data_IF_967240593866
#
_entry.id   IF_967240593866
#
_cell.length_a   1.000
_cell.length_b   1.000
_cell.length_c   1.000
_cell.angle_alpha   90.00
_cell.angle_beta   90.00
_cell.angle_gamma   90.00
#
_symmetry.space_group_name_H-M   'P 1'
#
loop_
_entity.id
_entity.type
_entity.pdbx_description
1 polymer ?
#
# COMPACT_ATOMS: atom_id res chain seq x y z
N UNK A 1 30.32 -47.62 -29.51
CA UNK A 1 29.69 -47.28 -31.06
C UNK A 1 28.35 -47.25 -31.46
N UNK A 2 27.99 -45.55 -32.01
CA UNK A 2 27.82 -45.34 -33.13
C UNK A 2 27.96 -43.58 -33.08
N UNK A 3 28.65 -42.80 -33.58
CA UNK A 3 28.89 -42.01 -33.80
C UNK A 3 27.81 -41.32 -34.79
N UNK A 4 27.42 -40.07 -35.33
CA UNK A 4 27.11 -39.24 -36.04
C UNK A 4 26.76 -37.67 -35.93
N UNK A 5 27.29 -36.96 -35.94
CA UNK A 5 27.56 -36.08 -37.06
C UNK A 5 26.90 -34.80 -36.82
N UNK A 6 27.40 -33.47 -36.29
CA UNK A 6 27.10 -32.50 -36.84
C UNK A 6 26.71 -32.15 -38.17
N UNK A 7 25.51 -31.33 -38.34
CA UNK A 7 25.60 -29.98 -39.31
C UNK A 7 25.44 -28.76 -39.28
N UNK A 8 26.48 -27.88 -39.58
CA UNK A 8 26.31 -26.74 -39.48
C UNK A 8 25.67 -26.01 -40.56
N UNK A 9 24.46 -25.15 -40.82
CA UNK A 9 23.94 -24.19 -41.54
C UNK A 9 24.25 -22.68 -41.67
N UNK A 10 25.06 -22.33 -42.21
CA UNK A 10 25.19 -20.42 -42.39
C UNK A 10 24.74 -20.41 -43.23
N UNK A 11 23.38 -19.32 -42.84
CA UNK A 11 22.73 -18.38 -44.33
C UNK A 11 23.52 -17.33 -44.12
N UNK A 12 23.96 -16.59 -44.64
CA UNK A 12 24.09 -15.23 -45.48
C UNK A 12 23.06 -14.50 -46.41
N UNK A 13 22.82 -13.19 -45.41
CA UNK A 13 21.79 -12.44 -45.88
C UNK A 13 22.87 -11.29 -46.57
N UNK A 14 22.40 -11.28 -47.68
CA UNK A 14 22.65 -10.10 -48.70
C UNK A 14 21.81 -8.76 -48.74
N UNK A 15 23.12 -7.74 -48.53
CA UNK A 15 22.47 -6.31 -48.23
C UNK A 15 22.00 -6.33 -49.91
N UNK A 16 20.90 -5.30 -50.41
CA UNK A 16 20.88 -4.86 -51.72
C UNK A 16 20.30 -3.42 -51.21
N UNK A 17 21.35 -2.58 -51.61
CA UNK A 17 21.23 -1.19 -52.14
C UNK A 17 21.08 -0.49 -53.17
N UNK A 18 19.47 0.09 -53.08
CA UNK A 18 18.51 0.75 -54.45
C UNK A 18 19.07 2.24 -54.48
N UNK A 19 20.14 3.07 -55.49
CA UNK A 19 20.67 4.23 -55.33
C UNK A 19 19.16 4.56 -56.58
N UNK A 20 18.57 5.33 -56.04
CA UNK A 20 17.63 6.29 -57.03
C UNK A 20 17.95 7.79 -56.80
N UNK A 21 18.60 8.11 -57.92
CA UNK A 21 19.30 9.70 -58.70
C UNK A 21 17.76 10.26 -59.31
N UNK A 22 17.46 11.50 -58.85
CA UNK A 22 16.44 12.06 -59.55
C UNK A 22 16.67 13.91 -59.53
N UNK A 23 16.88 14.11 -60.95
CA UNK A 23 17.39 15.81 -61.83
C UNK A 23 16.84 16.30 -60.49
N UNK A 24 17.49 17.57 -60.53
CA UNK A 24 17.27 18.68 -60.78
C UNK A 24 16.81 19.92 -61.46
N UNK A 25 15.90 20.34 -61.54
CA UNK A 25 15.13 21.46 -62.33
C UNK A 25 15.12 22.63 -61.37
N UNK A 26 16.38 23.72 -62.14
CA UNK A 26 15.95 25.11 -61.19
C UNK A 26 14.19 25.82 -61.63
N UNK A 27 14.04 26.84 -60.43
CA UNK A 27 13.10 27.49 -60.89
C UNK A 27 13.72 28.94 -59.83
N UNK A 28 13.23 30.02 -60.81
CA UNK A 28 13.83 31.50 -60.40
C UNK A 28 13.15 31.62 -58.88
N UNK A 29 13.56 32.43 -58.16
CA UNK A 29 12.80 32.55 -56.32
C UNK A 29 11.98 34.19 -57.16
N UNK A 30 10.20 33.62 -56.64
CA UNK A 30 9.59 34.89 -57.04
C UNK A 30 9.55 34.94 -55.39
N UNK A 31 9.49 36.40 -54.96
CA UNK A 31 9.75 37.13 -53.78
C UNK A 31 8.16 37.02 -53.22
N UNK A 32 8.05 36.55 -51.94
CA UNK A 32 6.21 36.13 -51.70
C UNK A 32 6.51 37.48 -50.06
N UNK A 33 5.27 37.84 -50.15
CA UNK A 33 5.13 38.74 -48.48
C UNK A 33 5.29 38.44 -47.48
N UNK A 34 5.95 39.55 -46.78
CA UNK A 34 6.20 39.36 -45.41
C UNK A 34 4.65 38.86 -44.47
N UNK A 35 4.36 38.00 -44.35
CA UNK A 35 3.31 37.61 -43.44
C UNK A 35 3.84 37.58 -42.04
N UNK A 36 4.19 38.10 -41.07
CA UNK A 36 4.00 38.41 -39.21
C UNK A 36 2.51 37.44 -39.09
N UNK A 37 3.29 36.17 -39.10
CA UNK A 37 2.94 35.16 -38.62
C UNK A 37 3.42 35.22 -36.82
N UNK A 38 2.36 35.80 -35.62
CA UNK A 38 2.29 35.79 -34.53
C UNK A 38 2.06 33.96 -34.32
N UNK A 39 2.32 33.30 -34.66
CA UNK A 39 2.61 31.46 -34.30
C UNK A 39 2.54 31.96 -32.61
N UNK A 40 1.73 32.20 -32.44
CA UNK A 40 1.38 30.84 -30.26
C UNK A 40 2.15 29.54 -30.50
N UNK A 41 3.48 29.43 -30.44
CA UNK A 41 4.13 28.12 -29.86
C UNK A 41 3.59 27.59 -28.74
N UNK A 42 2.48 26.38 -29.58
CA UNK A 42 1.83 25.24 -28.79
C UNK A 42 3.01 24.44 -28.17
N UNK A 43 3.60 24.85 -26.68
CA UNK A 43 3.82 24.35 -26.00
C UNK A 43 3.69 22.90 -25.60
N UNK A 44 3.53 21.94 -25.85
CA UNK A 44 3.33 21.08 -25.67
C UNK A 44 3.53 20.67 -24.19
N UNK A 45 2.80 20.12 -23.31
CA UNK A 45 2.00 20.20 -22.10
C UNK A 45 3.23 19.19 -21.93
N UNK A 46 4.26 19.91 -20.67
CA UNK A 46 5.46 18.93 -20.07
C UNK A 46 4.68 17.69 -19.10
N UNK A 47 5.63 16.41 -19.17
CA UNK A 47 4.62 15.22 -18.54
C UNK A 47 5.09 15.20 -16.87
N UNK A 48 4.45 14.90 -16.30
CA UNK A 48 5.14 13.89 -14.89
C UNK A 48 4.63 12.80 -14.70
N UNK A 49 5.48 12.49 -14.70
CA UNK A 49 5.54 10.66 -14.21
C UNK A 49 5.32 10.46 -12.69
N UNK A 50 4.66 9.95 -12.55
CA UNK A 50 4.05 10.14 -11.18
C UNK A 50 3.77 7.92 -10.90
N UNK A 51 4.61 7.74 -10.36
CA UNK A 51 4.64 5.91 -9.99
C UNK A 51 3.84 5.90 -8.64
N UNK A 52 2.89 4.76 -9.06
CA UNK A 52 1.87 4.31 -7.92
C UNK A 52 1.75 3.01 -7.92
N UNK A 53 0.80 2.34 -6.98
CA UNK A 53 0.61 0.63 -7.32
C UNK A 53 -1.27 1.36 -7.29
N UNK A 54 -1.71 2.34 -7.20
CA UNK A 54 -2.94 2.37 -7.55
C UNK A 54 -3.89 1.99 -8.65
N UNK A 55 -4.19 0.95 -8.54
CA UNK A 55 -4.98 0.64 -9.75
C UNK A 55 -5.99 -0.22 -9.83
N UNK A 56 -6.28 -0.71 -8.58
CA UNK A 56 -7.32 -1.57 -8.19
C UNK A 56 -8.64 -0.86 -7.72
N UNK A 57 -10.12 -1.24 -7.61
CA UNK A 57 -10.93 -0.34 -6.70
C UNK A 57 -10.58 0.02 -5.97
N UNK A 58 -11.44 1.89 -5.67
CA UNK A 58 -11.38 2.75 -5.09
C UNK A 58 -9.82 3.55 -5.03
N UNK A 59 -8.87 2.52 -5.14
CA UNK A 59 -7.65 3.35 -5.30
C UNK A 59 -7.19 4.37 -6.62
N UNK A 60 -7.80 3.86 -8.01
CA UNK A 60 -8.32 4.19 -9.20
C UNK A 60 -8.84 5.40 -9.41
N UNK A 61 -9.99 5.52 -8.87
CA UNK A 61 -10.69 6.47 -8.76
C UNK A 61 -10.68 7.52 -7.75
N UNK A 62 -9.98 7.19 -6.69
CA UNK A 62 -9.23 8.11 -5.99
C UNK A 62 -8.12 9.35 -6.80
N UNK A 63 -7.11 8.55 -6.80
CA UNK A 63 -6.22 8.93 -7.96
C UNK A 63 -6.88 9.75 -9.43
N UNK A 64 -8.18 9.19 -10.50
CA UNK A 64 -8.14 9.43 -11.17
C UNK A 64 -8.90 11.31 -10.66
N UNK A 65 -9.63 11.01 -9.45
CA UNK A 65 -10.40 12.61 -9.05
C UNK A 65 -8.88 13.65 -8.57
N UNK A 66 -7.57 13.29 -8.14
CA UNK A 66 -6.94 13.55 -7.94
C UNK A 66 -5.93 14.49 -9.46
N UNK A 67 -5.59 13.42 -10.09
CA UNK A 67 -5.93 14.01 -11.42
C UNK A 67 -6.55 15.16 -12.14
N UNK A 68 -7.59 14.83 -12.37
CA UNK A 68 -8.45 15.89 -12.63
C UNK A 68 -8.15 17.00 -12.13
N UNK A 69 -8.01 17.33 -10.99
CA UNK A 69 -7.27 18.60 -10.31
C UNK A 69 -6.88 19.22 -10.45
N UNK A 70 -5.46 18.56 -10.44
CA UNK A 70 -3.81 18.58 -11.16
C UNK A 70 -4.05 19.04 -12.84
N UNK A 71 -5.01 18.10 -13.57
CA UNK A 71 -5.01 19.17 -15.17
C UNK A 71 -5.54 20.44 -15.19
N UNK A 72 -6.94 20.49 -14.44
CA UNK A 72 -7.55 21.54 -14.30
C UNK A 72 -6.56 22.94 -13.51
N UNK A 73 -5.86 22.74 -12.76
CA UNK A 73 -5.00 24.01 -12.17
C UNK A 73 -3.21 23.91 -12.65
N UNK A 74 -2.82 23.20 -13.12
CA UNK A 74 -2.01 22.97 -13.94
C UNK A 74 -1.98 22.27 -15.53
N UNK A 75 -2.23 22.98 -16.40
CA UNK A 75 -2.87 22.40 -17.82
C UNK A 75 -1.58 22.82 -19.06
N UNK A 76 -0.43 23.59 -18.23
CA UNK A 76 0.95 23.69 -18.59
C UNK A 76 1.58 22.22 -18.83
N UNK A 77 0.70 21.16 -17.43
CA UNK A 77 1.51 19.51 -17.17
C UNK A 77 0.59 18.92 -17.83
N UNK A 78 1.06 17.56 -18.28
CA UNK A 78 0.93 16.40 -18.64
C UNK A 78 0.69 15.27 -17.70
N UNK A 79 -0.25 15.02 -16.74
CA UNK A 79 0.11 13.83 -15.75
C UNK A 79 0.12 12.34 -16.21
N UNK A 80 1.46 11.87 -16.68
CA UNK A 80 1.79 9.89 -16.76
C UNK A 80 1.35 9.77 -15.78
N UNK A 81 0.21 8.13 -15.30
CA UNK A 81 -0.03 7.39 -14.44
C UNK A 81 0.91 6.10 -14.97
N UNK A 82 1.88 6.05 -14.09
CA UNK A 82 3.13 5.19 -14.19
C UNK A 82 2.98 4.18 -13.08
N UNK A 83 1.69 3.62 -12.92
CA UNK A 83 0.98 2.75 -11.89
C UNK A 83 1.65 1.08 -12.09
N UNK A 84 1.92 0.60 -11.17
CA UNK A 84 1.96 -0.93 -11.38
C UNK A 84 1.08 -1.91 -10.65
N UNK A 85 0.50 -2.55 -10.61
CA UNK A 85 -0.51 -3.71 -9.98
C UNK A 85 0.23 -4.60 -9.45
N UNK A 86 -0.10 -5.03 -8.29
CA UNK A 86 0.14 -6.15 -7.47
C UNK A 86 0.56 -5.95 -6.18
N UNK A 87 0.84 -6.69 -4.97
CA UNK A 87 1.40 -7.17 -3.63
C UNK A 87 1.05 -6.24 -3.09
N UNK A 88 -0.01 -5.12 -3.05
CA UNK A 88 0.05 -3.78 -2.57
C UNK A 88 1.43 -3.31 -2.46
N UNK A 89 1.44 -3.21 -3.33
CA UNK A 89 2.79 -1.94 -3.96
C UNK A 89 4.24 -3.13 -3.88
N UNK A 90 4.27 -4.16 -3.82
CA UNK A 90 5.71 -5.06 -3.33
C UNK A 90 6.16 -4.98 -4.90
N UNK A 91 5.43 -5.39 -6.16
CA UNK A 91 5.80 -5.58 -7.73
C UNK A 91 6.46 -3.77 -7.99
N UNK A 92 5.56 -2.67 -7.54
CA UNK A 92 5.89 -1.33 -7.55
C UNK A 92 7.41 -0.80 -6.86
N UNK A 93 7.38 -1.38 -6.09
CA UNK A 93 8.53 -1.21 -5.14
C UNK A 93 9.37 -1.86 -5.94
N UNK A 94 9.56 -3.42 -6.56
CA UNK A 94 10.81 -3.72 -7.10
C UNK A 94 10.92 -3.29 -8.53
N UNK A 95 10.16 -2.75 -9.35
CA UNK A 95 10.18 -1.49 -10.71
C UNK A 95 10.88 -0.68 -10.42
N UNK A 96 10.51 0.38 -9.15
CA UNK A 96 11.28 1.74 -9.22
C UNK A 96 12.57 1.44 -8.74
N UNK A 97 12.81 0.28 -7.49
CA UNK A 97 14.38 0.15 -7.18
C UNK A 97 15.16 0.01 -8.44
N UNK A 98 15.09 -0.83 -9.57
CA UNK A 98 15.53 -1.23 -10.34
C UNK A 98 16.10 0.22 -11.26
N UNK A 99 14.66 1.16 -11.43
CA UNK A 99 14.58 2.40 -12.02
C UNK A 99 15.72 3.44 -11.33
N UNK A 100 15.51 3.69 -10.18
CA UNK A 100 16.42 4.13 -9.10
C UNK A 100 17.75 3.67 -9.25
N UNK A 101 18.20 2.37 -9.50
CA UNK A 101 19.70 1.95 -9.80
C UNK A 101 20.25 2.24 -10.72
N UNK A 102 19.23 2.46 -12.14
CA UNK A 102 19.15 2.92 -13.51
C UNK A 102 19.87 4.07 -13.29
N UNK A 103 19.28 4.69 -12.38
CA UNK A 103 19.83 6.62 -12.44
C UNK A 103 18.51 7.38 -13.04
N UNK A 104 17.26 6.42 -13.66
CA UNK A 104 15.89 7.09 -14.04
C UNK A 104 15.24 7.07 -13.05
N UNK A 105 15.17 8.08 -12.30
CA UNK A 105 13.78 7.91 -11.64
C UNK A 105 12.55 8.37 -12.06
N UNK A 106 11.18 8.27 -11.54
CA UNK A 106 10.01 8.68 -12.02
C UNK A 106 9.66 10.48 -11.48
N UNK A 107 9.28 11.23 -12.30
CA UNK A 107 9.01 12.67 -11.53
C UNK A 107 8.72 12.37 -9.87
N UNK A 108 7.37 11.86 -9.84
CA UNK A 108 7.25 11.54 -8.01
C UNK A 108 6.84 10.00 -7.87
N UNK A 109 7.25 9.66 -6.72
CA UNK A 109 6.55 8.15 -6.41
C UNK A 109 5.84 7.77 -5.14
N UNK A 110 4.60 7.26 -5.14
CA UNK A 110 4.62 6.72 -3.55
C UNK A 110 4.80 6.44 -2.80
N UNK A 111 5.28 6.08 -1.23
CA UNK A 111 5.51 5.59 -0.50
C UNK A 111 4.85 5.90 0.63
N UNK A 112 5.48 4.93 1.76
CA UNK A 112 4.80 5.00 3.05
C UNK A 112 5.58 6.14 4.11
N UNK A 113 4.88 6.60 4.71
CA UNK A 113 5.14 7.31 5.96
C UNK A 113 6.22 6.40 7.34
N UNK A 114 7.15 6.85 7.64
CA UNK A 114 7.98 5.98 8.41
C UNK A 114 8.94 5.71 7.80
N UNK A 115 9.87 4.05 7.82
CA UNK A 115 10.80 3.23 7.76
C UNK A 115 10.63 3.43 6.40
N UNK A 116 9.49 3.25 5.76
CA UNK A 116 9.84 3.04 3.97
C UNK A 116 10.30 4.47 3.43
N UNK A 117 10.09 5.06 4.12
CA UNK A 117 10.64 6.63 3.90
C UNK A 117 11.82 6.87 3.89
N UNK A 118 12.14 6.73 5.17
CA UNK A 118 13.76 6.98 5.59
C UNK A 118 14.29 6.23 4.97
N UNK A 119 14.11 5.02 4.38
CA UNK A 119 15.40 4.34 3.91
C UNK A 119 15.63 4.54 2.25
N UNK A 120 14.55 5.68 1.75
CA UNK A 120 14.62 6.95 0.34
C UNK A 120 15.91 7.63 0.80
N UNK A 121 15.51 8.54 1.92
CA UNK A 121 16.52 9.40 2.39
C UNK A 121 18.09 9.15 2.95
N UNK A 122 18.30 7.70 3.24
CA UNK A 122 19.25 7.25 4.18
C UNK A 122 20.10 6.83 2.59
N UNK A 123 19.73 6.57 1.17
CA UNK A 123 19.62 6.24 0.28
C UNK A 123 19.93 7.49 -0.91
N UNK A 124 19.44 8.93 0.00
CA UNK A 124 19.99 10.07 -0.94
C UNK A 124 18.87 10.08 -2.40
N UNK A 125 17.82 9.51 -2.49
CA UNK A 125 17.44 9.05 -3.26
C UNK A 125 15.72 10.53 -3.52
N UNK A 126 15.82 11.07 -2.28
CA UNK A 126 14.84 12.05 -2.57
C UNK A 126 15.48 13.12 -1.59
N UNK A 127 14.86 14.49 -1.66
CA UNK A 127 15.22 15.78 -1.36
C UNK A 127 13.79 16.02 -0.53
N UNK A 128 14.74 16.86 0.67
CA UNK A 128 13.63 17.45 1.25
C UNK A 128 12.97 18.47 0.89
N UNK A 129 11.80 18.86 1.49
CA UNK A 129 10.36 19.63 0.98
C UNK A 129 10.71 20.39 1.90
N UNK A 130 11.40 21.43 2.95
CA UNK A 130 11.23 22.15 3.79
C UNK A 130 10.81 23.14 3.55
N UNK A 131 11.37 23.53 1.86
CA UNK A 131 10.66 25.15 1.08
C UNK A 131 9.29 24.87 0.65
N UNK A 132 8.90 23.56 0.34
CA UNK A 132 7.17 23.21 0.15
C UNK A 132 6.81 23.68 1.20
N UNK A 133 7.02 22.87 2.38
CA UNK A 133 6.07 23.23 3.42
C UNK A 133 5.96 24.57 4.05
N UNK A 134 7.06 25.60 4.13
CA UNK A 134 6.99 26.64 4.90
C UNK A 134 6.34 27.09 3.70
N UNK A 135 6.12 27.36 2.39
CA UNK A 135 5.34 27.63 1.36
C UNK A 135 4.09 27.68 1.47
N UNK A 136 3.54 25.92 1.64
CA UNK A 136 2.11 25.92 1.37
C UNK A 136 1.27 26.23 3.08
N UNK A 137 2.27 25.95 4.14
CA UNK A 137 1.86 26.06 5.68
C UNK A 137 1.59 24.33 5.55
N UNK A 138 1.33 23.31 4.82
CA UNK A 138 0.67 22.11 5.14
C UNK A 138 1.15 21.65 6.61
N UNK A 139 2.35 21.84 7.32
CA UNK A 139 2.25 21.54 8.37
C UNK A 139 1.35 21.36 9.74
N UNK A 140 1.06 23.13 9.16
CA UNK A 140 -0.06 23.70 10.53
C UNK A 140 -0.94 23.04 10.43
N UNK A 141 -1.53 21.80 9.55
CA UNK A 141 -2.81 20.98 9.19
C UNK A 141 -2.43 20.08 9.25
N UNK A 142 -1.17 18.87 9.72
CA UNK A 142 -1.38 17.66 9.25
C UNK A 142 -1.10 17.44 10.97
N UNK A 143 -1.78 15.93 11.47
CA UNK A 143 -1.54 16.36 13.12
C UNK A 143 -0.14 15.83 13.77
N UNK A 144 0.26 16.13 14.94
CA UNK A 144 1.52 16.25 15.30
C UNK A 144 2.47 15.14 15.21
N UNK A 145 1.37 13.95 15.79
CA UNK A 145 1.85 12.81 15.74
C UNK A 145 2.05 12.14 14.41
N UNK A 146 2.04 12.49 13.05
CA UNK A 146 2.43 12.22 11.50
C UNK A 146 3.30 12.78 11.53
N UNK A 147 3.79 13.89 11.89
CA UNK A 147 5.28 14.64 11.40
C UNK A 147 6.37 13.99 11.79
N UNK A 148 6.24 13.25 12.77
CA UNK A 148 7.55 12.66 13.06
C UNK A 148 8.20 11.66 11.75
N UNK A 149 6.86 11.40 11.19
CA UNK A 149 6.87 9.71 10.46
C UNK A 149 7.18 10.28 8.83
N UNK A 150 7.01 11.38 8.87
CA UNK A 150 7.50 11.82 7.66
C UNK A 150 8.69 12.65 7.41
N UNK A 151 9.14 12.97 8.78
CA UNK A 151 10.79 13.72 8.83
C UNK A 151 11.77 13.34 9.23
N UNK A 152 13.44 13.57 8.84
CA UNK A 152 13.96 13.22 9.14
C UNK A 152 14.94 14.19 9.14
N UNK A 153 16.10 13.96 10.48
CA UNK A 153 16.72 15.09 11.17
C UNK A 153 16.40 16.71 11.62
N UNK A 154 15.13 16.40 11.46
CA UNK A 154 14.04 18.23 11.37
C UNK A 154 13.60 18.62 9.93
N UNK A 155 14.01 17.61 8.62
CA UNK A 155 13.31 18.03 7.15
C UNK A 155 12.53 16.92 7.13
N UNK A 156 10.98 17.79 6.52
CA UNK A 156 10.04 16.74 5.89
C UNK A 156 10.78 16.22 4.53
N UNK A 157 10.50 14.90 4.10
CA UNK A 157 11.09 14.14 2.64
C UNK A 157 9.74 14.01 1.97
N UNK A 158 8.45 13.56 3.02
CA UNK A 158 7.22 13.39 1.91
C UNK A 158 6.10 14.27 1.59
N UNK A 159 5.21 13.97 0.99
CA UNK A 159 3.73 14.55 1.46
C UNK A 159 2.18 13.28 1.27
N UNK A 160 1.78 13.20 2.73
CA UNK A 160 0.83 12.29 2.99
C UNK A 160 -0.35 12.85 2.62
N UNK A 161 -0.86 12.03 1.93
CA UNK A 161 -2.48 12.30 1.66
C UNK A 161 -3.64 11.78 1.92
N UNK A 162 -3.10 10.99 3.21
CA UNK A 162 -4.14 9.65 3.96
C UNK A 162 -3.39 9.30 5.23
N UNK A 163 -4.54 8.98 6.03
CA UNK A 163 -4.36 8.29 6.83
C UNK A 163 -5.05 7.02 6.87
N UNK A 164 -4.56 6.10 6.59
CA UNK A 164 -5.13 4.01 6.95
C UNK A 164 -5.13 4.11 8.02
N UNK A 165 -6.12 2.97 8.41
CA UNK A 165 -6.58 1.80 9.36
C UNK A 165 -5.89 0.59 8.92
N UNK A 166 -4.97 0.31 9.37
CA UNK A 166 -4.74 -1.82 8.87
C UNK A 166 -5.60 -2.56 9.92
N UNK A 167 -5.61 -2.14 10.81
CA UNK A 167 -6.71 -3.36 11.37
C UNK A 167 -8.07 -3.52 12.08
N UNK A 168 -8.60 -3.61 10.50
CA UNK A 168 -10.04 -3.67 10.53
C UNK A 168 -10.37 -5.30 10.17
N UNK A 169 -11.38 -5.66 10.53
CA UNK A 169 -11.93 -7.08 10.81
C UNK A 169 -13.48 -6.77 9.92
N UNK A 170 -13.50 -7.58 8.74
CA UNK A 170 -14.66 -7.21 7.69
C UNK A 170 -15.51 -8.53 8.02
N UNK A 171 -16.68 -8.28 7.77
CA UNK A 171 -17.60 -9.33 8.14
C UNK A 171 -18.52 -9.64 7.39
N UNK A 172 -19.41 -10.48 6.81
CA UNK A 172 -20.57 -11.22 6.63
C UNK A 172 -21.60 -11.37 7.71
N UNK A 173 -22.77 -10.14 7.66
CA UNK A 173 -23.79 -10.40 8.65
C UNK A 173 -24.84 -11.81 8.56
N UNK A 174 -24.82 -11.83 6.85
CA UNK A 174 -25.33 -13.26 6.95
C UNK A 174 -25.43 -14.30 7.33
N UNK A 175 -23.50 -14.34 7.11
CA UNK A 175 -22.53 -15.87 7.64
C UNK A 175 -22.97 -15.89 9.05
N UNK A 176 -22.31 -14.87 9.78
CA UNK A 176 -22.88 -15.05 11.36
C UNK A 176 -24.39 -15.40 11.76
N UNK A 177 -25.26 -14.41 11.32
CA UNK A 177 -26.78 -15.17 11.47
C UNK A 177 -26.43 -16.46 11.12
N UNK A 178 -26.33 -17.26 10.15
CA UNK A 178 -26.28 -18.23 9.72
C UNK A 178 -25.88 -19.53 10.56
N UNK A 179 -24.31 -19.02 11.12
CA UNK A 179 -23.90 -19.86 11.78
C UNK A 179 -24.11 -19.81 13.34
N UNK A 180 -25.15 -18.73 13.65
CA UNK A 180 -25.86 -18.27 15.26
C UNK A 180 -24.40 -18.23 16.09
N UNK A 181 -24.05 -17.44 15.45
CA UNK A 181 -22.74 -16.32 15.97
C UNK A 181 -23.11 -15.08 15.89
N UNK A 182 -23.04 -14.35 17.58
CA UNK A 182 -23.51 -12.91 17.89
C UNK A 182 -22.09 -12.51 17.99
N UNK A 183 -21.86 -11.72 17.39
CA UNK A 183 -20.61 -10.49 17.29
C UNK A 183 -20.65 -9.38 18.69
N UNK A 184 -19.38 -9.25 19.21
CA UNK A 184 -19.49 -8.59 20.43
C UNK A 184 -19.40 -7.04 20.22
N UNK A 185 -19.82 -6.09 21.06
CA UNK A 185 -19.97 -5.37 21.02
C UNK A 185 -18.52 -4.44 20.56
N UNK A 186 -17.61 -4.05 19.54
CA UNK A 186 -16.46 -3.76 19.34
C UNK A 186 -15.64 -4.61 18.96
N UNK A 187 -16.32 -5.72 18.70
CA UNK A 187 -15.36 -6.91 18.43
C UNK A 187 -15.12 -8.07 19.47
N UNK A 188 -14.21 -9.38 18.89
CA UNK A 188 -13.78 -9.91 20.26
C UNK A 188 -12.96 -9.26 21.12
N UNK A 189 -13.11 -9.71 22.49
CA UNK A 189 -11.70 -9.57 23.04
C UNK A 189 -10.44 -10.41 23.30
N UNK A 190 -10.61 -11.58 22.95
CA UNK A 190 -9.33 -12.26 22.42
C UNK A 190 -9.77 -13.17 21.09
N UNK A 191 -7.88 -13.28 20.92
CA UNK A 191 -8.27 -14.79 20.34
C UNK A 191 -9.21 -16.05 20.48
N UNK A 192 -9.10 -16.04 21.73
CA UNK A 192 -9.55 -17.42 21.99
C UNK A 192 -11.28 -17.47 21.38
N UNK A 193 -11.74 -16.10 22.04
CA UNK A 193 -13.45 -16.09 21.51
C UNK A 193 -13.77 -15.93 20.58
N UNK A 194 -13.09 -15.35 20.04
CA UNK A 194 -12.59 -15.53 18.01
C UNK A 194 -12.61 -16.86 17.54
N UNK A 195 -11.28 -17.47 17.94
CA UNK A 195 -11.59 -19.34 17.91
C UNK A 195 -12.99 -19.81 18.29
N UNK A 196 -13.69 -19.65 19.31
CA UNK A 196 -14.92 -20.18 19.38
C UNK A 196 -15.78 -19.72 18.65
N UNK A 197 -16.10 -18.61 18.03
CA UNK A 197 -17.00 -18.34 17.00
C UNK A 197 -16.17 -19.37 15.69
N UNK A 198 -15.09 -18.94 15.66
CA UNK A 198 -14.95 -19.86 14.14
C UNK A 198 -15.50 -21.53 14.09
N UNK A 199 -15.14 -21.89 15.13
CA UNK A 199 -15.79 -23.30 15.24
C UNK A 199 -16.86 -23.41 14.80
N UNK A 200 -17.86 -22.21 15.64
CA UNK A 200 -19.41 -22.69 14.77
C UNK A 200 -19.55 -22.21 13.34
N UNK A 201 -19.02 -21.55 13.06
CA UNK A 201 -18.84 -20.84 11.46
C UNK A 201 -18.48 -22.34 10.81
N UNK A 202 -17.26 -22.93 11.30
CA UNK A 202 -17.25 -23.98 10.54
C UNK A 202 -17.88 -25.08 10.14
N UNK A 203 -18.60 -25.12 11.58
CA UNK A 203 -19.55 -26.33 11.79
C UNK A 203 -20.65 -26.22 10.80
N UNK A 204 -21.14 -24.69 10.16
CA UNK A 204 -21.99 -24.18 9.30
C UNK A 204 -21.64 -24.20 8.04
N UNK A 205 -20.06 -25.09 7.94
CA UNK A 205 -19.86 -25.36 6.43
C UNK A 205 -19.25 -24.15 5.81
N UNK A 206 -19.00 -23.21 6.64
CA UNK A 206 -18.50 -21.71 5.88
C UNK A 206 -16.90 -21.97 6.83
N UNK A 207 -15.84 -20.67 5.70
CA UNK A 207 -14.86 -20.21 5.53
C UNK A 207 -14.82 -19.54 7.48
N UNK A 208 -14.24 -19.27 8.12
CA UNK A 208 -14.41 -18.56 9.46
C UNK A 208 -13.44 -17.45 8.46
N UNK A 209 -12.19 -17.42 8.31
CA UNK A 209 -11.41 -15.91 7.79
C UNK A 209 -11.04 -16.32 6.91
N UNK A 210 -11.18 -15.58 5.59
CA UNK A 210 -10.63 -15.14 4.08
C UNK A 210 -9.25 -15.07 4.47
N UNK A 211 -8.32 -15.41 3.88
CA UNK A 211 -6.75 -14.89 3.57
C UNK A 211 -6.32 -14.96 1.77
N UNK A 212 -5.77 -13.82 1.19
CA UNK A 212 -5.54 -13.75 0.35
C UNK A 212 -3.92 -14.23 0.01
N UNK A 213 -3.08 -14.59 -1.09
CA UNK A 213 -1.89 -14.94 -1.59
C UNK A 213 -0.81 -14.22 -0.44
N UNK A 214 0.57 -15.44 -0.31
CA UNK A 214 1.45 -15.37 0.00
C UNK A 214 1.97 -14.09 0.36
N UNK A 215 2.94 -13.55 0.76
CA UNK A 215 3.41 -12.11 1.17
C UNK A 215 2.45 -10.98 2.08
N UNK A 216 2.31 -9.86 1.23
CA UNK A 216 1.33 -8.51 1.74
C UNK A 216 0.13 -9.59 2.93
N UNK A 217 -0.79 -10.46 2.46
CA UNK A 217 -1.79 -10.81 2.90
C UNK A 217 -1.91 -11.46 4.22
N UNK A 218 -0.38 -12.15 4.09
CA UNK A 218 -0.35 -12.81 5.33
C UNK A 218 0.66 -12.57 6.47
N UNK A 219 1.29 -11.20 5.98
CA UNK A 219 2.49 -10.67 6.81
C UNK A 219 1.01 -9.51 7.77
N UNK A 220 0.28 -9.13 6.75
CA UNK A 220 -0.95 -8.04 7.44
C UNK A 220 -1.50 -8.82 7.96
N UNK A 221 -2.10 -10.29 8.28
CA UNK A 221 -2.93 -11.14 9.25
C UNK A 221 -1.70 -11.13 10.13
N UNK A 222 -0.63 -11.60 10.06
CA UNK A 222 0.67 -11.75 11.41
C UNK A 222 0.22 -10.36 12.16
N UNK A 223 0.94 -9.70 11.54
CA UNK A 223 1.01 -7.79 12.67
C UNK A 223 -0.47 -7.77 13.26
N UNK A 224 -1.43 -7.78 12.87
CA UNK A 224 -2.63 -7.68 13.12
C UNK A 224 -2.78 -8.92 14.92
N UNK A 225 -2.74 -10.05 14.35
CA UNK A 225 -2.88 -11.52 15.77
C UNK A 225 -1.76 -11.03 16.37
N UNK A 226 -0.29 -10.52 16.00
CA UNK A 226 0.45 -9.85 17.28
C UNK A 226 0.04 -8.60 18.09
N UNK A 227 -0.56 -7.83 17.21
CA UNK A 227 -0.74 -6.64 18.24
C UNK A 227 -1.91 -6.95 19.18
N UNK A 228 -2.78 -7.90 18.30
CA UNK A 228 -4.07 -8.59 19.26
C UNK A 228 -3.63 -9.23 20.43
N UNK A 229 -2.57 -9.71 20.59
CA UNK A 229 -2.08 -10.68 21.45
C UNK A 229 -1.35 -10.19 22.73
N UNK A 230 -0.22 -9.06 21.99
CA UNK A 230 1.00 -8.38 22.80
C UNK A 230 0.20 -6.91 23.35
N UNK A 231 -0.32 -6.51 22.66
CA UNK A 231 -0.81 -5.48 23.09
C UNK A 231 -0.28 -3.72 21.89
N UNK A 232 -0.54 -2.59 22.45
CA UNK A 232 0.42 -1.72 21.56
C UNK A 232 1.68 -1.31 22.61
N UNK A 233 1.38 -1.41 23.67
CA UNK A 233 2.67 -1.29 24.35
C UNK A 233 4.11 -2.33 24.04
N UNK A 234 3.48 -3.00 24.31
CA UNK A 234 4.39 -4.11 23.48
C UNK A 234 4.82 -4.25 21.75
N UNK A 235 4.02 -4.03 21.14
CA UNK A 235 4.00 -3.57 19.95
C UNK A 235 5.09 -2.74 20.00
N UNK A 236 4.88 -1.75 20.33
CA UNK A 236 5.80 -0.43 20.20
C UNK A 236 7.49 -1.23 20.60
N UNK A 237 7.11 -1.68 21.79
CA UNK A 237 8.67 -1.86 22.29
C UNK A 237 9.83 -2.92 21.75
N UNK A 238 9.05 -3.83 20.59
CA UNK A 238 9.58 -4.31 19.69
C UNK A 238 10.67 -3.76 18.56
N UNK A 239 9.74 -2.32 18.14
CA UNK A 239 10.48 -1.65 17.17
C UNK A 239 11.69 -0.70 17.76
N UNK A 240 11.99 -0.51 18.82
CA UNK A 240 12.87 0.51 19.72
C UNK A 240 14.22 -0.09 19.58
N UNK A 241 14.86 0.26 19.67
CA UNK A 241 16.72 -0.22 19.67
C UNK A 241 17.34 0.91 20.81
N UNK A 242 17.81 -0.37 21.73
CA UNK A 242 17.81 -1.73 21.07
C UNK A 242 16.02 -1.78 21.96
N UNK A 243 15.36 -3.30 21.54
CA UNK A 243 13.98 -3.47 21.33
C UNK A 243 13.79 -3.61 23.80
N UNK A 244 12.71 -2.58 23.60
CA UNK A 244 12.12 -3.64 24.94
C UNK A 244 11.34 -4.17 25.00
N UNK A 245 10.51 -4.81 24.19
CA UNK A 245 9.62 -6.41 24.38
C UNK A 245 10.51 -7.22 23.81
N UNK A 246 10.94 -8.21 24.13
CA UNK A 246 11.37 -9.33 23.69
C UNK A 246 11.44 -10.62 22.48
N UNK A 247 11.74 -10.21 21.08
CA UNK A 247 11.41 -10.88 20.36
C UNK A 247 11.40 -12.27 20.43
N UNK A 248 12.35 -13.13 21.55
CA UNK A 248 12.36 -14.17 21.97
C UNK A 248 10.72 -14.28 23.47
N UNK A 249 10.71 -13.88 23.38
CA UNK A 249 9.97 -13.97 24.63
C UNK A 249 8.37 -14.56 24.48
N UNK A 250 8.06 -14.47 25.97
CA UNK A 250 6.77 -15.92 25.75
C UNK A 250 4.88 -15.15 25.34
N UNK A 251 5.39 -13.92 25.25
CA UNK A 251 4.42 -12.80 24.50
C UNK A 251 4.62 -13.31 22.98
N UNK A 252 5.35 -12.67 22.21
CA UNK A 252 5.74 -13.37 21.06
C UNK A 252 5.70 -14.83 20.66
N UNK A 253 5.72 -15.55 21.39
CA UNK A 253 5.77 -17.39 21.31
C UNK A 253 4.16 -17.50 21.26
N UNK A 254 3.31 -16.89 22.16
CA UNK A 254 1.61 -16.93 22.25
C UNK A 254 1.14 -16.76 20.66
N UNK A 255 1.32 -15.07 20.56
CA UNK A 255 1.26 -14.84 19.10
C UNK A 255 1.43 -15.09 18.09
N UNK A 256 3.05 -16.22 18.25
CA UNK A 256 2.82 -17.37 16.82
C UNK A 256 2.00 -18.48 16.78
N UNK A 257 2.00 -19.17 18.05
CA UNK A 257 0.62 -19.87 18.00
C UNK A 257 -0.62 -19.27 18.05
N UNK A 258 -1.14 -18.25 18.43
CA UNK A 258 -2.55 -17.94 17.72
C UNK A 258 -2.53 -17.62 16.38
N UNK A 259 -1.34 -17.06 15.44
CA UNK A 259 -1.15 -16.98 14.10
C UNK A 259 -1.26 -18.53 13.41
N UNK A 260 -0.56 -19.72 13.64
CA UNK A 260 -0.46 -20.93 13.68
C UNK A 260 -2.11 -21.42 13.98
N UNK A 261 -2.97 -21.14 14.80
CA UNK A 261 -4.51 -21.35 15.11
C UNK A 261 -5.37 -21.10 13.98
N UNK A 262 -5.19 -19.38 14.26
CA UNK A 262 -5.98 -18.44 13.19
C UNK A 262 -5.73 -19.15 11.39
N UNK A 263 -4.04 -19.77 11.17
CA UNK A 263 -4.27 -20.11 9.63
C UNK A 263 -4.99 -21.56 9.37
N UNK A 264 -5.57 -22.13 10.51
CA UNK A 264 -6.32 -23.50 10.51
C UNK A 264 -7.79 -23.27 10.19
N UNK A 265 -7.83 -21.62 10.25
CA UNK A 265 -9.33 -21.24 10.01
C UNK A 265 -9.60 -20.28 8.78
N UNK A 266 -8.54 -20.26 7.80
CA UNK A 266 -8.45 -19.98 6.68
C UNK A 266 -8.66 -21.17 5.44
N UNK A 267 -9.31 -20.17 4.42
CA UNK A 267 -9.61 -21.17 2.92
C UNK A 267 -8.09 -21.86 2.39
N UNK A 268 -8.53 -22.51 2.06
CA UNK A 268 -7.62 -23.95 1.11
C UNK A 268 -7.22 -23.22 -0.12
N UNK A 269 -7.62 -22.39 -0.61
CA UNK A 269 -7.23 -21.63 -1.87
C UNK A 269 -6.42 -20.15 -1.55
N UNK A 270 -5.88 -20.31 -0.85
CA UNK A 270 -5.67 -18.64 -0.57
C UNK A 270 -3.91 -18.46 -1.12
N UNK A 271 -3.08 -19.39 -1.38
CA UNK A 271 -1.92 -19.10 -2.10
C UNK A 271 -2.05 -19.13 -4.02
N UNK A 272 -3.29 -19.42 -4.20
CA UNK A 272 -4.17 -19.52 -5.53
C UNK A 272 -4.91 -17.83 -5.99
N UNK A 273 -5.38 -17.09 -4.73
CA UNK A 273 -5.64 -15.97 -5.15
C UNK A 273 -4.40 -15.47 -6.04
N UNK A 274 -5.50 -14.20 -7.13
CA UNK A 274 -4.08 -13.29 -7.45
C UNK A 274 -4.28 -12.13 -6.63
N UNK A 275 -4.51 -11.68 -5.67
CA UNK A 275 -4.66 -10.66 -4.42
C UNK A 275 -5.28 -10.26 -3.50
N UNK A 276 -5.84 -9.43 -2.80
CA UNK A 276 -6.14 -9.47 -1.95
C UNK A 276 -7.83 -9.72 -1.84
N UNK A 277 -7.85 -8.94 -2.78
CA UNK A 277 -9.66 -8.29 -3.03
C UNK A 277 -10.55 -9.63 -3.59
N UNK A 278 -10.09 -11.11 -4.00
CA UNK A 278 -11.10 -11.78 -3.89
C UNK A 278 -10.67 -12.45 -2.86
N UNK A 279 -9.89 -12.39 -1.85
CA UNK A 279 -10.07 -12.99 -0.39
C UNK A 279 -11.51 -12.07 0.29
N UNK A 280 -10.88 -10.64 0.09
CA UNK A 280 -12.16 -9.77 0.87
C UNK A 280 -13.98 -10.17 -0.09
N UNK A 281 -13.95 -10.32 -1.39
CA UNK A 281 -14.72 -10.98 -2.17
C UNK A 281 -15.65 -12.31 -1.58
N UNK A 282 -14.98 -13.41 -0.69
CA UNK A 282 -15.87 -14.20 -0.17
C UNK A 282 -16.35 -13.59 1.20
N UNK A 283 -16.47 -12.72 1.86
CA UNK A 283 -17.19 -12.21 3.00
C UNK A 283 -18.15 -11.45 2.29
N UNK A 284 -18.16 -10.86 0.98
CA UNK A 284 -19.07 -10.13 0.17
C UNK A 284 -20.38 -11.27 -0.21
N UNK A 285 -19.84 -12.60 -1.39
CA UNK A 285 -20.47 -13.71 -1.65
C UNK A 285 -20.81 -14.53 -0.35
N UNK A 286 -20.61 -14.15 1.00
CA UNK A 286 -21.11 -15.14 1.64
C UNK A 286 -20.33 -16.07 2.36
N UNK A 287 -19.48 -16.65 1.60
CA UNK A 287 -18.11 -17.60 1.63
C UNK A 287 -17.29 -17.73 3.05
N UNK A 288 -17.24 -16.71 3.46
CA UNK A 288 -16.51 -16.29 4.39
C UNK A 288 -17.10 -15.17 5.56
N UNK A 289 -16.62 -15.51 6.63
CA UNK A 289 -17.66 -15.05 7.75
C UNK A 289 -16.76 -13.62 7.84
N UNK A 290 -15.51 -13.51 7.61
CA UNK A 290 -14.35 -12.78 8.41
C UNK A 290 -13.14 -12.49 7.24
N UNK A 291 -13.04 -11.20 6.91
CA UNK A 291 -11.30 -10.80 6.19
C UNK A 291 -10.90 -9.97 7.26
N UNK A 292 -9.33 -9.89 7.65
CA UNK A 292 -8.32 -9.00 8.29
C UNK A 292 -7.99 -8.04 6.63
N UNK A 293 -8.33 -6.86 6.96
CA UNK A 293 -7.73 -6.05 5.34
C UNK A 293 -7.72 -4.71 6.29
N UNK A 294 -7.22 -3.77 5.53
CA UNK A 294 -7.30 -2.19 5.82
C UNK A 294 -8.45 -1.48 5.07
N UNK A 295 -8.41 -0.61 5.58
CA UNK A 295 -9.61 0.36 5.19
C UNK A 295 -9.73 0.73 4.19
N UNK A 296 -9.10 0.56 2.85
CA UNK A 296 -8.78 0.53 1.12
C UNK A 296 -9.97 -0.62 0.88
N UNK A 297 -10.43 -1.75 1.69
CA UNK A 297 -11.35 -2.81 1.64
C UNK A 297 -12.60 -2.09 1.58
N UNK A 298 -13.02 -0.63 2.22
CA UNK A 298 -14.29 -0.24 2.45
C UNK A 298 -14.43 0.32 0.64
N UNK A 299 -13.52 1.19 0.06
CA UNK A 299 -13.61 1.69 -1.32
C UNK A 299 -14.14 0.11 -2.08
N UNK A 300 -13.39 -0.48 -1.60
CA UNK A 300 -13.71 -1.96 -3.11
C UNK A 300 -15.13 -2.57 -2.39
N UNK A 301 -15.66 -2.15 -1.37
CA UNK A 301 -17.08 -3.33 -1.13
C UNK A 301 -17.57 -1.84 -1.63
N UNK A 302 -17.76 -0.59 -1.05
CA UNK A 302 -18.94 0.09 -1.77
C UNK A 302 -19.19 0.83 -2.65
N UNK A 303 -18.03 1.09 -3.26
CA UNK A 303 -18.03 1.98 -4.53
C UNK A 303 -18.81 1.08 -5.74
N UNK A 304 -19.38 2.03 -6.79
CA UNK A 304 -19.72 1.38 -7.81
C UNK A 304 -19.41 0.73 -8.79
N UNK A 305 -20.01 -0.25 -9.45
CA UNK A 305 -19.05 -1.14 -10.37
C UNK A 305 -18.96 -0.13 -11.65
N UNK A 306 -17.76 0.16 -12.34
CA UNK A 306 -17.35 -1.52 -12.55
C UNK A 306 -16.12 -1.81 -11.14
N UNK A 307 -15.68 -0.68 -10.62
CA UNK A 307 -14.20 -0.44 -9.98
C UNK A 307 -14.70 -1.42 -8.52
N UNK A 308 -16.14 -0.77 -7.65
CA UNK A 308 -16.47 -1.77 -6.43
C UNK A 308 -17.16 -2.64 -7.02
N UNK A 309 -17.35 -3.41 -5.52
CA UNK A 309 -18.95 -4.19 -5.69
C UNK A 309 -20.25 -3.46 -5.36
N UNK A 310 -20.41 -2.28 -5.27
CA UNK A 310 -21.60 -1.98 -4.68
C UNK A 310 -22.39 -2.23 -3.44
N UNK A 311 -22.04 -2.79 -2.60
CA UNK A 311 -22.59 -3.42 -1.84
C UNK A 311 -23.25 -2.26 -0.30
N UNK A 312 -23.92 -2.75 0.44
CA UNK A 312 -24.75 -1.74 1.67
C UNK A 312 -24.25 -2.19 2.18
N UNK A 313 -23.29 -1.01 3.52
CA UNK A 313 -23.01 -1.29 4.29
C UNK A 313 -24.51 -1.78 5.64
N UNK A 314 -23.67 -2.49 6.84
CA UNK A 314 -24.57 -3.35 7.42
C UNK A 314 -25.65 -4.09 6.88
N UNK A 315 -25.61 -4.13 5.79
CA UNK A 315 -26.22 -5.43 4.88
C UNK A 315 -25.74 -6.73 4.03
N UNK A 316 -24.77 -6.01 3.54
CA UNK A 316 -24.17 -6.82 2.92
C UNK A 316 -22.41 -7.20 3.77
N UNK A 317 -22.20 -6.42 3.98
CA UNK A 317 -20.70 -6.25 4.69
C UNK A 317 -21.09 -5.40 6.12
N UNK A 318 -20.07 -5.64 6.60
CA UNK A 318 -19.84 -4.55 8.21
C UNK A 318 -18.75 -4.76 8.57
N UNK A 319 -18.21 -4.47 9.75
CA UNK A 319 -16.77 -4.10 10.07
C UNK A 319 -16.67 -3.94 11.90
N UNK A 320 -15.78 -4.90 12.28
CA UNK A 320 -15.22 -4.36 13.87
C UNK A 320 -13.86 -4.54 13.96
N UNK A 321 -13.52 -4.39 15.11
CA UNK A 321 -12.01 -4.26 15.73
C UNK A 321 -11.47 -5.60 15.46
N UNK A 322 -10.13 -5.92 14.89
CA UNK A 322 -9.43 -7.23 14.91
C UNK A 322 -9.45 -7.74 16.50
N UNK A 323 -9.55 -9.20 16.96
CA UNK A 323 -9.50 -9.72 18.07
C UNK A 323 -8.66 -9.26 18.80
N UNK A 324 -8.80 -8.43 20.51
CA UNK A 324 -7.89 -7.58 20.98
C UNK A 324 -7.03 -6.65 20.74
N UNK A 325 -7.48 -5.95 19.72
CA UNK A 325 -7.13 -4.23 19.23
C UNK A 325 -8.39 -3.61 19.25
N UNK A 326 -8.91 -4.04 20.27
CA UNK A 326 -9.83 -2.53 20.70
C UNK A 326 -8.90 -1.67 21.23
N UNK A 327 -9.53 -0.20 21.05
CA UNK A 327 -9.06 1.09 21.06
C UNK A 327 -7.33 1.17 20.98
N UNK A 328 -6.90 -0.03 19.89
CA UNK A 328 -5.52 0.83 18.92
C UNK A 328 -6.13 0.99 17.20
N UNK A 329 -5.31 1.48 17.14
CA UNK A 329 -5.53 1.96 15.25
C UNK A 329 -3.70 2.01 14.88
N UNK A 330 -3.80 0.61 14.04
CA UNK A 330 -2.94 0.45 13.43
C UNK A 330 -2.65 0.96 12.00
N UNK A 331 -1.64 2.16 11.76
CA UNK A 331 -1.72 3.29 11.52
C UNK A 331 -0.41 2.77 9.48
N UNK A 332 -1.17 3.67 9.06
CA UNK A 332 -0.63 3.42 7.81
C UNK A 332 -0.58 4.97 6.93
N UNK A 333 0.33 5.68 6.40
CA UNK A 333 -0.44 6.66 5.45
C UNK A 333 0.97 7.01 4.23
N UNK A 334 -0.03 6.79 3.13
CA UNK A 334 0.33 6.89 1.56
C UNK A 334 1.17 8.45 1.57
N UNK A 335 2.18 8.31 0.74
CA UNK A 335 2.90 10.14 0.58
C UNK A 335 3.35 10.01 -0.64
N UNK A 336 3.55 11.17 -0.79
CA UNK A 336 4.29 11.24 -2.15
C UNK A 336 5.61 12.17 -2.16
N UNK A 337 6.49 11.81 -3.00
CA UNK A 337 7.80 12.18 -2.67
C UNK A 337 9.02 13.13 -3.83
N UNK A 338 9.75 13.95 -3.56
CA UNK A 338 10.75 14.76 -4.74
C UNK A 338 11.29 14.06 -4.77
N UNK A 339 12.19 13.28 -5.70
CA UNK A 339 13.16 12.13 -6.24
C UNK A 339 14.58 13.25 -6.78
N UNK A 340 15.47 13.01 -5.92
CA UNK A 340 16.87 13.35 -6.51
C UNK A 340 16.81 12.98 -8.06
N UNK A 341 17.60 14.05 -9.01
CA UNK A 341 17.46 14.14 -10.73
C UNK A 341 16.11 13.52 -11.33
N UNK A 342 14.93 13.67 -10.77
CA UNK A 342 13.77 13.64 -11.44
C UNK A 342 13.70 15.21 -12.48
N UNK A 343 12.83 14.67 -13.81
CA UNK A 343 13.03 15.57 -15.21
C UNK A 343 12.08 16.77 -15.17
N UNK A 344 11.40 16.75 -14.19
CA UNK A 344 10.52 17.89 -13.97
C UNK A 344 10.12 18.24 -12.72
N UNK A 345 10.70 19.01 -11.59
CA UNK A 345 11.11 19.56 -10.61
C UNK A 345 9.51 20.57 -10.71
N UNK A 346 9.26 21.29 -11.11
CA UNK A 346 8.34 21.91 -11.24
C UNK A 346 6.68 21.39 -11.28
N UNK A 347 6.87 20.47 -12.05
CA UNK A 347 6.27 19.62 -12.41
C UNK A 347 5.47 19.20 -11.09
N UNK A 348 6.19 18.47 -10.22
CA UNK A 348 6.33 17.25 -9.31
C UNK A 348 5.75 18.27 -8.21
N UNK A 349 6.39 19.39 -8.10
CA UNK A 349 5.64 20.44 -6.95
C UNK A 349 4.25 20.60 -7.28
N UNK A 350 3.67 20.94 -8.19
CA UNK A 350 2.77 20.91 -8.77
C UNK A 350 2.08 19.83 -8.41
N UNK A 351 2.02 18.48 -8.88
CA UNK A 351 1.31 17.28 -8.11
C UNK A 351 1.26 17.65 -6.67
N UNK A 352 2.52 17.62 -5.97
CA UNK A 352 2.37 17.57 -4.38
C UNK A 352 1.75 18.93 -4.28
N UNK A 353 1.72 19.77 -4.78
CA UNK A 353 0.86 20.53 -3.90
C UNK A 353 -0.94 20.32 -4.31
N UNK A 354 -1.17 19.31 -5.13
CA UNK A 354 -2.36 18.54 -5.12
C UNK A 354 -2.61 17.64 -4.13
N UNK A 355 -1.93 17.05 -3.63
CA UNK A 355 -1.79 15.97 -3.13
C UNK A 355 -2.01 16.71 -1.64
N UNK A 356 -0.76 17.61 -1.04
CA UNK A 356 -1.34 18.71 0.25
C UNK A 356 -2.34 19.31 0.43
N UNK A 357 -3.32 19.31 -0.94
CA UNK A 357 -4.57 20.65 -1.22
C UNK A 357 -5.80 19.63 -0.01
N UNK A 358 -6.51 20.39 0.59
CA UNK A 358 -7.66 19.81 1.10
C UNK A 358 -8.11 19.33 -0.09
N UNK A 359 -8.59 19.80 -1.16
CA UNK A 359 -9.04 19.95 -2.29
C UNK A 359 -8.93 18.34 -2.92
N UNK A 360 -7.79 18.08 -2.78
CA UNK A 360 -6.89 16.58 -3.72
C UNK A 360 -7.41 16.02 -2.39
N UNK A 361 -7.36 15.96 -1.16
CA UNK A 361 -7.46 14.68 -0.32
C UNK A 361 -8.96 14.64 -0.28
N UNK A 362 -9.99 15.55 -0.05
CA UNK A 362 -11.22 15.27 0.15
C UNK A 362 -11.78 14.75 -1.58
N UNK A 363 -11.20 14.68 -2.47
CA UNK A 363 -11.59 13.88 -3.82
C UNK A 363 -10.85 12.81 -3.52
N UNK A 364 -9.61 12.35 -3.01
CA UNK A 364 -9.41 10.89 -2.76
C UNK A 364 -9.82 10.27 -2.19
N UNK A 365 -10.01 10.67 -0.39
CA UNK A 365 -10.08 9.92 0.55
C UNK A 365 -11.14 9.24 0.41
N UNK A 366 -12.84 9.53 0.09
CA UNK A 366 -13.87 9.36 0.34
C UNK A 366 -13.81 7.96 -0.53
N UNK A 367 -13.33 7.93 -1.95
CA UNK A 367 -13.09 7.15 -3.06
C UNK A 367 -12.26 5.53 -2.38
N UNK A 368 -11.08 6.01 -1.89
CA UNK A 368 -10.07 5.17 -1.56
C UNK A 368 -10.63 4.06 -0.50
N UNK A 369 -11.07 5.28 0.50
CA UNK A 369 -11.81 4.33 2.27
C UNK A 369 -10.57 5.01 3.09
N UNK A 370 -10.08 5.90 3.15
CA UNK A 370 -9.23 6.35 3.89
C UNK A 370 -9.60 7.51 4.49
N UNK A 371 -8.88 7.92 5.46
CA UNK A 371 -9.46 9.33 6.00
C UNK A 371 -8.35 10.34 5.19
N UNK A 372 -8.51 11.46 5.56
CA UNK A 372 -7.51 13.09 4.82
C UNK A 372 -6.42 12.92 6.05
N UNK A 373 -4.76 12.99 5.86
CA UNK A 373 -3.43 13.09 6.19
C UNK A 373 -3.88 15.01 6.67
N UNK A 374 -4.75 15.65 6.56
CA UNK A 374 -5.11 16.79 6.49
C UNK A 374 -5.95 16.73 7.74
N UNK A 375 -6.26 17.79 8.95
CA UNK A 375 -7.03 17.95 10.15
C UNK A 375 -8.36 18.67 9.97
N UNK A 376 -7.97 19.54 8.60
CA UNK A 376 -8.96 20.59 8.39
C UNK A 376 -10.26 20.35 7.22
N UNK A 377 -10.29 18.70 6.68
CA UNK A 377 -10.63 17.51 5.54
C UNK A 377 -12.58 18.07 6.56
N UNK A 378 -13.76 18.17 5.96
CA UNK A 378 -14.72 18.33 5.72
C UNK A 378 -15.28 16.75 6.10
N UNK A 379 -15.89 16.42 7.11
CA UNK A 379 -15.76 15.17 7.54
C UNK A 379 -17.47 14.72 6.86
N UNK A 380 -17.82 15.61 6.16
CA UNK A 380 -19.36 15.30 5.64
C UNK A 380 -19.61 14.31 4.54
N UNK A 381 -18.19 14.59 3.96
CA UNK A 381 -18.04 14.26 2.69
C UNK A 381 -17.36 12.43 2.69
N UNK A 382 -17.49 12.15 3.85
CA UNK A 382 -16.76 10.99 4.12
C UNK A 382 -17.73 9.73 4.66
N UNK A 383 -18.01 8.54 4.38
CA UNK A 383 -18.82 7.47 5.00
C UNK A 383 -18.57 7.47 6.58
N UNK A 384 -19.92 6.70 6.85
CA UNK A 384 -20.10 6.38 8.28
C UNK A 384 -18.72 5.60 8.78
N UNK A 385 -18.14 4.58 8.31
CA UNK A 385 -16.62 3.83 8.54
C UNK A 385 -15.66 5.29 8.71
N UNK A 386 -15.72 6.06 7.46
CA UNK A 386 -14.06 6.88 7.32
C UNK A 386 -14.72 8.12 8.87
N UNK A 387 -15.75 8.44 9.17
CA UNK A 387 -15.85 9.26 10.28
C UNK A 387 -15.57 8.87 11.41
N UNK A 388 -16.24 7.41 11.43
CA UNK A 388 -15.71 6.54 12.82
C UNK A 388 -14.00 6.62 13.33
N UNK A 389 -13.66 6.08 11.92
CA UNK A 389 -11.82 6.31 11.42
C UNK A 389 -11.40 7.43 11.94
N UNK A 390 -11.88 8.87 11.54
CA UNK A 390 -11.20 9.84 12.56
C UNK A 390 -11.65 10.22 13.55
N UNK A 391 -12.57 9.91 14.28
CA UNK A 391 -12.74 9.61 15.62
C UNK A 391 -11.68 8.38 16.62
N UNK A 392 -11.34 7.87 15.87
CA UNK A 392 -10.80 6.82 16.31
C UNK A 392 -9.24 6.70 16.35
N UNK A 393 -9.12 7.94 15.22
CA UNK A 393 -7.41 8.46 14.99
C UNK A 393 -7.19 9.45 16.22
N UNK A 394 -7.67 10.48 16.42
CA UNK A 394 -7.72 10.89 17.81
C UNK A 394 -8.44 10.16 18.78
N UNK A 395 -8.72 9.34 19.20
CA UNK A 395 -8.66 8.27 20.64
C UNK A 395 -8.30 7.12 20.98
N UNK A 396 -8.25 7.12 20.18
CA UNK A 396 -6.84 5.40 20.26
C UNK A 396 -5.72 5.60 20.26
N UNK A 397 -4.75 4.25 21.04
CA UNK A 397 -3.54 4.44 20.88
C UNK A 397 -3.11 3.90 19.76
N UNK A 398 -2.51 5.03 18.67
CA UNK A 398 -1.80 4.73 17.44
C UNK A 398 -0.65 3.94 17.57
N UNK A 399 -0.40 3.17 16.76
CA UNK A 399 1.04 2.30 16.35
C UNK A 399 1.19 2.24 15.00
N UNK A 400 2.35 1.79 14.70
CA UNK A 400 2.54 1.53 13.09
C UNK A 400 2.66 0.52 12.71
N UNK A 401 2.60 0.18 11.51
CA UNK A 401 2.40 -0.66 10.68
C UNK A 401 3.64 -1.51 10.51
N UNK A 402 3.75 -3.04 10.71
CA UNK A 402 5.29 -3.51 10.11
C UNK A 402 4.91 -3.73 8.65
N UNK A 403 3.42 -4.35 8.18
CA UNK A 403 3.55 -4.64 6.26
C UNK A 403 4.15 -3.18 5.96
N UNK A 404 2.91 -2.27 6.27
CA UNK A 404 3.39 -1.09 5.32
C UNK A 404 5.04 -0.19 5.93
N UNK A 405 6.01 -0.57 6.61
CA UNK A 405 7.05 -0.36 6.66
C UNK A 405 7.17 1.09 7.20
N UNK A 406 6.37 0.97 8.34
CA UNK A 406 5.87 2.54 9.52
C UNK A 406 6.86 2.27 10.24
N UNK A 407 6.56 1.25 10.65
CA UNK A 407 7.99 0.51 11.82
C UNK A 407 8.80 -0.85 11.01
N UNK A 408 9.86 -1.02 11.52
CA UNK A 408 10.23 -2.19 10.69
C UNK A 408 11.43 -1.32 9.68
N UNK A 409 12.67 -1.48 9.07
CA UNK A 409 13.41 -1.23 8.25
C UNK A 409 12.56 -1.97 6.57
N UNK A 410 13.03 -1.62 5.13
CA UNK A 410 12.61 -2.60 4.32
C UNK A 410 13.63 -3.83 4.53
N UNK A 411 14.66 -4.06 4.97
CA UNK A 411 15.26 -5.18 5.40
C UNK A 411 15.06 -5.68 6.40
N UNK A 412 15.08 -5.38 7.04
CA UNK A 412 14.15 -6.29 8.18
C UNK A 412 12.43 -7.47 7.56
N UNK A 413 11.76 -5.71 7.12
CA UNK A 413 10.75 -6.98 6.41
C UNK A 413 10.74 -7.99 5.49
N UNK A 414 11.66 -7.80 4.65
CA UNK A 414 12.56 -8.82 3.68
C UNK A 414 12.77 -9.94 4.09
N UNK A 415 13.20 -9.97 5.63
CA UNK A 415 13.80 -11.18 6.35
C UNK A 415 12.59 -11.83 6.97
N UNK A 416 11.73 -10.77 7.36
CA UNK A 416 10.13 -11.28 7.88
C UNK A 416 9.09 -12.12 7.00
N UNK A 417 9.19 -11.70 5.42
CA UNK A 417 8.54 -12.59 4.55
C UNK A 417 8.75 -13.01 4.44
N UNK A 418 10.86 -13.41 4.59
CA UNK A 418 11.25 -14.86 4.13
C UNK A 418 10.89 -15.91 5.73
N UNK A 419 10.71 -15.76 6.53
CA UNK A 419 10.93 -16.53 7.10
C UNK A 419 9.03 -16.76 7.62
N UNK A 420 8.30 -15.78 7.35
CA UNK A 420 7.17 -16.33 7.47
C UNK A 420 6.22 -16.71 5.25
N UNK A 421 7.14 -16.88 4.37
CA UNK A 421 6.92 -18.18 3.49
C UNK A 421 7.40 -19.04 4.45
N UNK A 422 8.08 -19.16 4.85
CA UNK A 422 8.91 -20.66 5.33
C UNK A 422 7.80 -21.30 6.51
N UNK A 423 7.77 -20.36 7.04
CA UNK A 423 6.43 -21.16 8.09
C UNK A 423 5.17 -21.55 7.63
N UNK A 424 4.42 -20.31 6.68
CA UNK A 424 3.12 -20.87 5.76
C UNK A 424 3.26 -22.58 4.86
N UNK A 425 4.55 -22.15 4.36
CA UNK A 425 4.75 -23.91 3.89
C UNK A 425 5.32 -25.30 4.43
N UNK A 426 5.08 -24.76 5.88
CA UNK A 426 5.57 -25.89 7.05
C UNK A 426 3.83 -26.44 7.72
N UNK A 427 4.34 -27.28 8.14
CA UNK A 427 3.20 -28.06 9.38
C UNK A 427 2.79 -27.08 10.46
N UNK A 428 3.36 -25.88 10.27
CA UNK A 428 2.88 -24.81 11.81
C UNK A 428 2.85 -25.51 13.19
N UNK A 429 3.65 -26.65 13.30
CA UNK A 429 3.09 -27.17 14.75
C UNK A 429 4.53 -26.55 15.74
N UNK A 430 4.51 -27.01 16.41
CA UNK A 430 5.28 -26.52 17.91
C UNK A 430 6.75 -26.21 17.24
N UNK A 431 7.39 -27.19 16.49
CA UNK A 431 8.99 -27.18 15.78
C UNK A 431 8.80 -26.09 14.90
N UNK A 432 7.90 -26.14 13.84
CA UNK A 432 7.89 -24.67 13.53
C UNK A 432 7.82 -23.45 14.01
N UNK A 433 6.94 -23.47 14.93
CA UNK A 433 6.44 -22.62 15.52
C UNK A 433 7.76 -21.99 16.12
N UNK A 434 8.85 -22.48 16.85
CA UNK A 434 9.79 -22.26 17.28
C UNK A 434 11.15 -21.73 16.45
N UNK A 435 11.12 -22.48 14.85
CA UNK A 435 11.61 -21.98 13.72
C UNK A 435 11.29 -20.51 13.44
N UNK A 436 10.05 -20.56 13.56
CA UNK A 436 9.75 -18.68 13.04
C UNK A 436 10.15 -17.94 14.03
N UNK A 437 10.15 -18.18 15.35
CA UNK A 437 10.26 -17.17 16.46
C UNK A 437 12.22 -16.68 16.21
N UNK A 438 13.14 -18.09 15.67
CA UNK A 438 14.40 -17.84 15.91
C UNK A 438 14.29 -16.90 14.90
N UNK A 439 13.38 -16.99 13.45
CA UNK A 439 13.85 -16.50 12.24
C UNK A 439 13.50 -14.63 12.99
N UNK A 440 12.44 -14.68 13.34
CA UNK A 440 12.12 -13.50 13.91
C UNK A 440 13.52 -12.11 14.60
N UNK A 441 14.16 -13.19 15.80
CA UNK A 441 15.16 -13.17 16.39
C UNK A 441 16.66 -12.46 15.60
N UNK A 442 16.72 -13.53 14.89
CA UNK A 442 17.86 -13.36 13.80
C UNK A 442 17.71 -12.29 12.72
N UNK A 443 16.64 -12.20 12.44
CA UNK A 443 16.14 -10.70 11.61
C UNK A 443 16.69 -9.78 12.59
N UNK A 444 15.97 -9.79 13.61
CA UNK A 444 16.04 -8.27 14.23
C UNK A 444 18.08 -8.13 14.87
N UNK A 445 18.36 -9.45 14.80
CA UNK A 445 19.93 -9.15 15.30
C UNK A 445 20.66 -8.74 13.53
N UNK A 446 20.60 -9.16 12.66
CA UNK A 446 20.72 -8.80 11.34
C UNK A 446 20.43 -7.36 11.22
N UNK A 447 19.14 -6.77 11.56
CA UNK A 447 19.11 -5.34 11.62
C UNK A 447 19.59 -4.50 12.56
N UNK A 448 20.36 -4.85 13.38
CA UNK A 448 21.25 -4.43 14.40
C UNK A 448 20.53 -3.47 15.79
N UNK A 449 18.94 -4.35 15.54
CA UNK A 449 18.70 -3.46 16.62
C UNK A 449 18.32 -4.61 17.72
N UNK A 450 18.73 -5.79 17.87
CA UNK A 450 18.89 -6.96 18.52
C UNK A 450 20.28 -7.02 19.00
N UNK A 451 20.80 -6.84 20.27
CA UNK A 451 22.11 -7.42 20.98
C UNK A 451 22.53 -8.95 20.87
#
# INVERSE_FOLDING_TARGET
MSKKSVSLALGLVTILALLLSACASAATPTEAPTAASGGAASTSAQPVEVFSWWVGPGEADGLAAMIKIFDAKYPQYTFENAAVAGGAGTNAKAVLATRLQAGDPPDSWQAHAGEATFAYVDAKQIQPLDDFYSQTGFAKVLPATLLPLISKDGHPYSVPVNIHRSNVMWYSPKVLTAAGVTLPAGGFASWSDFFAACDKIKAAGKTCISLGPEGFTAEHLFENVVIGTIGAEKWNGLWTTPPTTDWNGADVKQAIANYATVLSYTNSDASTLSDWQPASKMVADGDAAFNIMGDWAYGYFANAAPNGLALTPHTDFDWTSVPGTQGIFVFLSDSFVLPVGNKNPEGTLAWLTVAASKEGQEAFNPLKGSICARTDCDSSLFSEYSQGAMKDWTSNTVVGSLTHEVVGNPAWNTQVDTVLKLFLSSKQDAAAQADFQTGLVDACKTDGACQ
#
